data_IF_202961157350
#
_entry.id   IF_202961157350
#
_cell.length_a   1.000
_cell.length_b   1.000
_cell.length_c   1.000
_cell.angle_alpha   90.00
_cell.angle_beta   90.00
_cell.angle_gamma   90.00
#
_symmetry.space_group_name_H-M   'P 1'
#
loop_
_entity.id
_entity.type
_entity.pdbx_description
1 polymer ?
#
# COMPACT_ATOMS: atom_id res chain seq x y z
N UNK A 1 10.86 -25.91 1.23
CA UNK A 1 10.80 -24.38 1.84
C UNK A 1 11.90 -23.52 0.89
N UNK A 2 11.54 -22.11 1.14
CA UNK A 2 13.04 -21.49 0.91
C UNK A 2 13.84 -21.44 2.12
N UNK A 3 15.32 -20.66 2.02
CA UNK A 3 16.49 -21.22 3.04
C UNK A 3 16.07 -19.50 3.30
N UNK A 4 16.29 -18.90 4.32
CA UNK A 4 16.59 -17.44 5.24
C UNK A 4 17.07 -16.59 4.03
N UNK A 5 18.23 -16.69 3.41
CA UNK A 5 18.66 -16.03 2.41
C UNK A 5 17.84 -15.82 1.56
N UNK A 6 17.27 -16.58 0.79
CA UNK A 6 15.85 -16.30 -0.54
C UNK A 6 14.70 -15.63 0.19
N UNK A 7 13.93 -16.71 1.36
CA UNK A 7 12.97 -15.36 2.19
C UNK A 7 13.36 -13.85 2.38
N UNK A 8 13.88 -13.76 2.46
CA UNK A 8 14.59 -12.00 2.74
C UNK A 8 14.49 -11.20 1.30
N UNK A 9 15.35 -12.03 0.27
CA UNK A 9 15.08 -11.66 -0.60
C UNK A 9 14.12 -11.45 -1.43
N UNK A 10 13.28 -12.29 -1.15
CA UNK A 10 11.47 -12.73 -1.57
C UNK A 10 11.06 -11.31 -1.06
N UNK A 11 11.07 -10.60 0.25
CA UNK A 11 10.53 -10.02 1.25
C UNK A 11 11.11 -7.94 0.20
N UNK A 12 12.18 -8.05 0.01
CA UNK A 12 12.94 -7.48 -0.87
C UNK A 12 12.57 -7.13 -2.31
N UNK A 13 12.27 -8.44 -3.01
CA UNK A 13 11.91 -7.97 -4.64
C UNK A 13 10.32 -7.72 -4.17
N UNK A 14 9.31 -8.02 -3.26
CA UNK A 14 8.33 -7.75 -3.50
C UNK A 14 7.96 -5.73 -2.88
N UNK A 15 9.68 -5.55 -2.02
CA UNK A 15 9.28 -3.60 -1.48
C UNK A 15 10.08 -3.54 -2.99
N UNK A 16 10.64 -4.10 -3.99
CA UNK A 16 11.04 -3.02 -5.06
C UNK A 16 9.72 -3.20 -5.90
N UNK A 17 9.12 -4.32 -6.23
CA UNK A 17 7.59 -3.96 -6.68
C UNK A 17 6.61 -3.17 -6.33
N UNK A 18 6.93 -2.84 -5.24
CA UNK A 18 5.54 -2.45 -4.20
C UNK A 18 5.65 -0.80 -4.74
N UNK A 19 7.26 -0.17 -4.47
CA UNK A 19 7.53 1.18 -4.95
C UNK A 19 7.76 1.13 -6.16
N UNK A 20 8.14 -0.15 -7.58
CA UNK A 20 7.72 0.76 -8.44
C UNK A 20 5.73 0.33 -8.90
N UNK A 21 5.27 0.19 -8.12
CA UNK A 21 3.91 0.19 -8.53
C UNK A 21 2.94 1.66 -7.96
N UNK A 22 3.92 2.38 -6.68
CA UNK A 22 3.76 3.48 -6.47
C UNK A 22 3.92 4.83 -7.51
N UNK A 23 5.42 4.40 -8.07
CA UNK A 23 5.58 5.36 -8.91
C UNK A 23 4.94 5.01 -10.54
N UNK A 24 4.34 4.28 -10.98
CA UNK A 24 3.17 3.52 -11.40
C UNK A 24 2.16 4.55 -11.53
N UNK A 25 1.55 4.09 -9.94
CA UNK A 25 0.36 4.73 -9.72
C UNK A 25 0.32 6.56 -9.24
N UNK A 26 1.23 7.16 -9.20
CA UNK A 26 1.61 8.56 -9.51
C UNK A 26 1.67 9.05 -10.90
N UNK A 27 1.64 8.48 -11.83
CA UNK A 27 1.51 8.47 -13.19
C UNK A 27 0.59 8.31 -13.82
N UNK A 28 -0.77 7.45 -13.26
CA UNK A 28 -1.78 7.13 -13.39
C UNK A 28 -1.23 5.58 -14.74
N UNK A 29 0.01 5.33 -14.37
CA UNK A 29 0.13 3.93 -16.05
C UNK A 29 -0.58 2.54 -15.40
N UNK A 30 -1.79 2.89 -15.29
CA UNK A 30 -2.68 1.32 -14.98
C UNK A 30 -2.11 0.39 -15.61
N UNK A 31 -1.67 -0.14 -16.83
CA UNK A 31 -0.70 -0.78 -17.66
C UNK A 31 0.17 -1.06 -16.84
N UNK A 32 1.27 -0.72 -16.53
CA UNK A 32 2.51 -0.65 -15.65
C UNK A 32 2.31 -1.42 -14.35
N UNK A 33 1.11 -0.77 -13.61
CA UNK A 33 0.38 -1.08 -12.19
C UNK A 33 -0.44 -2.67 -12.68
N UNK A 34 -0.95 -3.22 -13.67
CA UNK A 34 -1.04 -4.36 -13.97
C UNK A 34 -0.04 -5.56 -14.09
N UNK A 35 0.86 -5.23 -15.21
CA UNK A 35 2.29 -6.00 -14.77
C UNK A 35 2.82 -5.85 -13.89
N UNK A 36 2.88 -5.23 -13.26
CA UNK A 36 3.49 -5.48 -11.70
C UNK A 36 2.72 -6.26 -10.64
N UNK A 37 1.02 -5.83 -10.53
CA UNK A 37 0.37 -6.82 -9.61
C UNK A 37 0.90 -8.32 -10.47
N UNK A 38 0.89 -8.96 -11.75
CA UNK A 38 1.04 -10.11 -12.35
C UNK A 38 2.12 -10.64 -12.22
N UNK A 39 3.41 -9.34 -11.70
CA UNK A 39 4.89 -10.15 -11.28
C UNK A 39 4.75 -10.88 -9.36
N UNK A 40 4.19 -9.60 -8.87
CA UNK A 40 4.01 -9.84 -7.21
C UNK A 40 3.44 -11.24 -7.31
N UNK A 41 1.90 -11.08 -7.81
CA UNK A 41 1.28 -12.56 -8.01
C UNK A 41 1.72 -14.05 -8.24
N UNK A 42 3.60 -14.01 -9.96
CA UNK A 42 3.83 -14.75 -10.07
C UNK A 42 4.92 -14.97 -8.71
N UNK A 43 5.56 -14.14 -8.54
CA UNK A 43 6.58 -14.12 -7.09
C UNK A 43 5.55 -15.38 -6.04
N UNK A 44 4.74 -14.86 -5.59
CA UNK A 44 4.11 -15.43 -4.47
C UNK A 44 3.92 -17.21 -4.80
N UNK A 45 3.02 -17.60 -6.37
CA UNK A 45 2.73 -18.82 -6.30
C UNK A 45 3.95 -19.51 -6.22
N UNK A 46 4.98 -18.93 -6.88
CA UNK A 46 6.45 -19.70 -7.04
C UNK A 46 7.02 -19.73 -5.58
N UNK A 47 6.92 -18.72 -4.63
CA UNK A 47 7.14 -18.89 -3.15
C UNK A 47 6.01 -20.02 -2.57
N UNK A 48 4.95 -20.59 -2.79
CA UNK A 48 4.35 -21.01 -2.36
C UNK A 48 4.70 -22.74 -2.87
N UNK A 49 4.77 -22.96 -4.48
CA UNK A 49 5.47 -24.13 -4.73
C UNK A 49 6.64 -24.53 -4.55
N UNK A 50 7.70 -23.48 -4.25
CA UNK A 50 9.05 -24.16 -3.65
C UNK A 50 8.40 -24.17 -1.88
N UNK A 51 7.35 -24.51 -1.57
CA UNK A 51 7.37 -24.99 -0.11
C UNK A 51 7.40 -24.04 1.26
N UNK A 52 6.90 -22.93 0.58
CA UNK A 52 6.78 -21.62 1.60
C UNK A 52 8.45 -21.17 2.11
N UNK A 53 7.82 -20.01 2.84
CA UNK A 53 8.85 -18.78 3.12
C UNK A 53 9.66 -19.59 4.65
N UNK A 54 10.91 -19.68 4.63
CA UNK A 54 11.27 -19.89 5.96
C UNK A 54 11.11 -18.82 7.24
N UNK A 55 11.38 -19.88 8.34
CA UNK A 55 11.09 -19.29 9.19
C UNK A 55 12.70 -18.00 10.06
N UNK A 56 12.43 -17.04 9.69
CA UNK A 56 13.77 -16.05 10.40
C UNK A 56 13.35 -16.30 11.59
N UNK A 57 14.41 -15.53 12.29
CA UNK A 57 14.78 -15.40 13.78
C UNK A 57 15.81 -14.15 13.68
N UNK A 58 15.77 -14.24 15.45
CA UNK A 58 17.21 -12.78 15.53
C UNK A 58 16.98 -12.10 14.34
N UNK A 59 17.99 -11.07 14.21
CA UNK A 59 18.42 -9.97 13.39
C UNK A 59 17.91 -10.30 12.11
N UNK A 60 17.49 -11.19 11.64
CA UNK A 60 16.85 -11.56 10.00
C UNK A 60 15.19 -11.43 10.29
N UNK A 61 14.65 -11.89 11.16
CA UNK A 61 12.88 -11.32 12.01
C UNK A 61 13.27 -9.50 11.60
N UNK A 62 13.67 -9.31 12.12
CA UNK A 62 14.04 -7.29 12.16
C UNK A 62 13.79 -6.67 10.98
N UNK A 63 14.97 -7.41 10.46
CA UNK A 63 15.15 -7.03 8.69
C UNK A 63 13.51 -7.49 8.25
N UNK A 64 13.34 -8.50 8.50
CA UNK A 64 11.68 -8.67 7.19
C UNK A 64 10.50 -8.07 8.44
N UNK A 65 10.98 -7.47 9.20
CA UNK A 65 9.71 -6.83 9.89
C UNK A 65 9.76 -5.30 9.04
N UNK A 66 10.83 -4.97 9.04
CA UNK A 66 10.94 -3.40 8.50
C UNK A 66 11.02 -3.62 7.27
N UNK A 67 11.29 -4.31 6.59
CA UNK A 67 10.37 -4.67 5.17
C UNK A 67 9.25 -4.68 4.54
N UNK A 68 8.87 -5.65 5.65
CA UNK A 68 6.81 -5.18 5.79
C UNK A 68 6.36 -4.24 6.23
N UNK A 69 6.72 -3.55 6.88
CA UNK A 69 6.47 -1.59 7.37
C UNK A 69 6.57 -1.08 5.81
N UNK A 70 7.57 -1.15 5.26
CA UNK A 70 7.95 -0.36 4.53
C UNK A 70 7.20 -0.64 2.87
N UNK A 71 7.07 -2.16 3.17
CA UNK A 71 5.61 -2.78 2.29
C UNK A 71 4.03 -2.06 2.25
N UNK A 72 4.15 -2.04 3.37
CA UNK A 72 2.72 -1.65 4.12
C UNK A 72 2.25 0.15 3.87
N UNK A 73 3.38 0.80 3.82
CA UNK A 73 3.82 1.90 3.87
C UNK A 73 3.32 2.71 2.34
N UNK A 74 3.88 1.70 1.06
CA UNK A 74 3.84 1.95 -0.21
C UNK A 74 2.51 1.42 -0.51
N UNK A 75 1.20 0.36 -0.15
CA UNK A 75 0.63 0.07 -0.48
C UNK A 75 -0.31 1.13 0.35
N UNK A 76 -0.44 1.97 1.30
CA UNK A 76 -1.22 2.48 1.81
C UNK A 76 -1.36 3.67 0.79
N UNK A 77 -0.15 4.51 0.61
CA UNK A 77 0.06 5.79 -0.88
C UNK A 77 -0.34 4.64 -2.04
N UNK A 78 -0.44 3.75 -2.47
CA UNK A 78 -0.75 2.81 -3.83
C UNK A 78 -2.18 3.28 -3.48
N UNK A 79 -2.50 2.81 -2.58
CA UNK A 79 -4.64 3.16 -2.25
C UNK A 79 -5.09 4.63 -2.18
N UNK A 80 -4.24 5.28 -1.53
CA UNK A 80 -4.57 6.69 -1.35
C UNK A 80 -4.60 7.70 -2.52
N UNK A 81 -3.94 7.36 -3.83
CA UNK A 81 -3.96 7.58 -5.21
C UNK A 81 -4.94 6.70 -6.24
N UNK A 82 -4.99 5.27 -5.76
CA UNK A 82 -6.08 4.71 -6.64
C UNK A 82 -7.63 4.82 -6.62
N UNK A 83 -7.87 5.30 -5.29
CA UNK A 83 -9.28 5.05 -4.58
C UNK A 83 -9.89 6.46 -4.37
N UNK A 84 -9.90 7.13 -5.03
CA UNK A 84 -10.09 8.63 -5.37
C UNK A 84 -11.77 8.96 -4.58
N UNK A 85 -12.30 7.88 -4.43
CA UNK A 85 -13.57 8.27 -3.67
C UNK A 85 -13.27 8.44 -2.26
N UNK A 86 -12.43 7.71 -1.53
CA UNK A 86 -12.26 7.99 -0.21
C UNK A 86 -11.79 9.45 -0.02
N UNK A 87 -10.77 10.06 -1.32
CA UNK A 87 -10.80 11.49 -0.80
C UNK A 87 -11.71 12.23 -1.27
N UNK A 88 -12.50 12.28 -1.98
CA UNK A 88 -14.07 12.87 -2.38
C UNK A 88 -14.91 12.51 -1.30
N UNK A 89 -14.97 10.96 -1.00
CA UNK A 89 -15.66 11.31 0.59
C UNK A 89 -15.44 12.00 2.03
N UNK A 90 -14.28 12.45 2.25
CA UNK A 90 -13.65 12.83 3.33
C UNK A 90 -13.66 15.25 3.07
N UNK A 91 -13.11 14.80 1.64
CA UNK A 91 -13.86 16.65 1.46
C UNK A 91 -15.51 16.84 1.11
N UNK A 92 -16.01 15.71 0.93
CA UNK A 92 -17.66 16.31 1.18
C UNK A 92 -17.80 16.03 2.70
N UNK A 93 -17.96 15.20 3.46
CA UNK A 93 -17.65 15.05 4.99
C UNK A 93 -17.02 16.31 5.58
N UNK A 94 -16.05 16.97 4.73
CA UNK A 94 -15.67 18.17 5.75
C UNK A 94 -16.12 19.24 5.30
N UNK A 95 -16.91 19.55 3.66
CA UNK A 95 -17.55 20.97 3.72
C UNK A 95 -18.89 20.73 3.75
N UNK A 96 -19.55 19.55 4.24
CA UNK A 96 -20.63 19.72 5.34
C UNK A 96 -20.90 19.90 6.41
N UNK A 97 -19.56 20.02 7.37
CA UNK A 97 -19.40 19.99 8.72
C UNK A 97 -19.25 21.52 8.18
N UNK A 98 -18.50 22.64 7.65
CA UNK A 98 -18.60 23.93 7.03
C UNK A 98 -19.50 24.71 6.83
N UNK A 99 -20.64 23.93 6.13
CA UNK A 99 -21.97 24.78 5.91
C UNK A 99 -23.00 25.38 6.91
N UNK A 100 -23.12 24.60 8.29
CA UNK A 100 -23.53 24.08 9.60
C UNK A 100 -23.05 25.03 10.60
N UNK A 101 -21.59 25.60 10.42
CA UNK A 101 -21.26 26.41 11.20
C UNK A 101 -21.78 27.77 10.92
N UNK A 102 -21.78 28.11 9.58
CA UNK A 102 -22.24 29.67 8.99
C UNK A 102 -23.47 30.16 9.23
N UNK A 103 -24.47 28.75 9.13
CA UNK A 103 -26.00 29.08 9.20
C UNK A 103 -26.38 29.45 10.55
N UNK A 104 -25.91 29.06 11.48
CA UNK A 104 -26.47 28.66 13.41
C UNK A 104 -25.29 30.20 13.76
N UNK A 105 -24.07 30.72 13.09
CA UNK A 105 -23.77 32.17 13.26
C UNK A 105 -24.79 33.13 13.23
N UNK A 106 -25.49 33.21 11.64
CA UNK A 106 -26.00 33.57 11.13
C UNK A 106 -27.81 33.93 12.13
N UNK A 107 -28.46 32.89 12.30
CA UNK A 107 -29.68 32.67 13.23
C UNK A 107 -29.57 33.34 14.54
N UNK A 108 -28.24 33.53 15.14
CA UNK A 108 -28.18 34.29 16.35
C UNK A 108 -27.90 35.58 16.25
N UNK A 109 -28.15 36.37 15.56
CA UNK A 109 -27.85 37.70 15.30
C UNK A 109 -29.40 38.30 15.12
N UNK A 110 -30.91 38.01 15.05
CA UNK A 110 -31.71 38.39 14.78
C UNK A 110 -33.02 38.42 16.12
#
# INVERSE_FOLDING_TARGET
MLSNQQTLAAYENILFFTQKMLEAAKKNDNQQMQYLEDRIDYQIRSIKNEGGLAKLSGELRNQKIHLLHCILDNDKAIKDITDPWLNELSALIYNMNRTETKESASLKTR
#
